data_IF_136961313055
#
_entry.id   IF_136961313055
#
_cell.length_a   1.000
_cell.length_b   1.000
_cell.length_c   1.000
_cell.angle_alpha   90.00
_cell.angle_beta   90.00
_cell.angle_gamma   90.00
#
_symmetry.space_group_name_H-M   'P 1'
#
loop_
_entity.id
_entity.type
_entity.pdbx_description
1 polymer ?
#
# COMPACT_ATOMS: atom_id res chain seq x y z
N UNK A 1 0.38 -27.62 -31.91
CA UNK A 1 1.38 -28.13 -30.71
C UNK A 1 0.76 -27.13 -30.10
N UNK A 2 1.39 -27.79 -28.44
CA UNK A 2 1.20 -26.96 -27.21
C UNK A 2 1.86 -25.45 -26.89
N UNK A 3 1.10 -24.62 -26.95
CA UNK A 3 1.91 -23.45 -26.81
C UNK A 3 2.02 -22.59 -25.43
N UNK A 4 2.89 -22.25 -25.19
CA UNK A 4 3.85 -22.36 -24.05
C UNK A 4 3.15 -20.74 -23.67
N UNK A 5 2.75 -20.85 -22.24
CA UNK A 5 2.45 -19.10 -21.88
C UNK A 5 3.13 -19.25 -20.58
N UNK A 6 3.41 -17.74 -20.46
CA UNK A 6 4.46 -17.18 -18.81
C UNK A 6 3.32 -16.24 -18.49
N UNK A 7 3.27 -16.86 -16.94
CA UNK A 7 2.55 -15.61 -16.28
C UNK A 7 3.60 -14.85 -15.36
N UNK A 8 3.51 -13.60 -15.23
CA UNK A 8 4.33 -12.47 -14.75
C UNK A 8 3.27 -12.41 -13.58
N UNK A 9 4.23 -12.09 -12.13
CA UNK A 9 3.35 -11.86 -11.03
C UNK A 9 4.51 -10.55 -10.35
N UNK A 10 3.56 -9.26 -10.13
CA UNK A 10 3.93 -8.52 -9.10
C UNK A 10 3.22 -7.50 -8.11
N UNK A 11 3.36 -8.05 -7.08
CA UNK A 11 2.59 -7.57 -5.76
C UNK A 11 3.00 -6.31 -5.52
N UNK A 12 2.66 -5.79 -5.07
CA UNK A 12 2.96 -4.27 -4.57
C UNK A 12 1.98 -4.17 -2.82
N UNK A 13 2.09 -2.50 -2.57
CA UNK A 13 1.94 -2.67 -0.84
C UNK A 13 0.32 -2.74 -1.04
N UNK A 14 -0.70 -1.90 -2.24
CA UNK A 14 -1.48 -1.72 -2.76
C UNK A 14 -2.42 -2.55 -3.89
N UNK A 15 -1.48 -3.59 -4.69
CA UNK A 15 -2.38 -4.22 -5.89
C UNK A 15 -1.22 -4.82 -6.10
N UNK A 16 -2.48 -6.37 -6.73
CA UNK A 16 -1.57 -7.02 -7.24
C UNK A 16 -1.68 -7.16 -8.91
N UNK A 17 -0.64 -7.07 -9.82
CA UNK A 17 -0.43 -7.10 -11.04
C UNK A 17 -0.31 -8.66 -11.54
N UNK A 18 -1.14 -9.35 -12.60
CA UNK A 18 -0.54 -9.95 -13.75
C UNK A 18 -0.72 -9.97 -14.98
N UNK A 19 0.10 -10.47 -15.83
CA UNK A 19 0.34 -11.08 -16.91
C UNK A 19 0.53 -11.96 -17.80
N UNK A 20 -0.04 -12.53 -18.89
CA UNK A 20 -0.11 -13.61 -19.36
C UNK A 20 1.37 -13.24 -20.84
N UNK A 21 2.35 -13.98 -20.90
CA UNK A 21 3.02 -14.10 -22.43
C UNK A 21 3.44 -14.98 -22.96
N UNK A 22 3.65 -14.71 -24.36
CA UNK A 22 4.51 -15.99 -25.17
C UNK A 22 5.40 -16.27 -24.82
N UNK A 23 5.88 -17.24 -25.93
CA UNK A 23 7.61 -17.57 -25.70
C UNK A 23 8.01 -16.59 -25.89
N UNK A 24 8.11 -15.65 -27.09
CA UNK A 24 9.20 -14.70 -27.69
C UNK A 24 9.02 -13.56 -26.53
N UNK A 25 8.51 -13.13 -25.26
CA UNK A 25 8.00 -12.34 -24.41
C UNK A 25 6.89 -11.19 -25.00
N UNK A 26 6.24 -11.39 -25.89
CA UNK A 26 5.11 -10.73 -26.02
C UNK A 26 3.74 -10.76 -24.93
N UNK A 27 3.52 -9.66 -24.73
CA UNK A 27 2.20 -9.37 -23.84
C UNK A 27 0.68 -10.31 -24.23
N UNK A 28 0.39 -10.97 -24.09
CA UNK A 28 -0.64 -11.37 -24.63
C UNK A 28 -2.01 -10.51 -23.84
N UNK A 29 -1.77 -10.08 -22.53
CA UNK A 29 -2.71 -9.64 -21.43
C UNK A 29 -2.27 -9.76 -20.30
N UNK A 30 -3.37 -8.57 -19.37
CA UNK A 30 -2.74 -8.12 -18.23
C UNK A 30 -3.85 -7.95 -17.55
N UNK A 31 -4.29 -8.00 -16.27
CA UNK A 31 -4.61 -7.94 -14.87
C UNK A 31 -4.20 -6.84 -13.83
N UNK A 32 -4.80 -6.41 -13.63
CA UNK A 32 -4.78 -5.80 -11.95
C UNK A 32 -5.52 -5.97 -10.89
N UNK A 33 -5.44 -6.07 -9.68
CA UNK A 33 -6.42 -6.09 -8.37
C UNK A 33 -6.11 -5.34 -7.55
N UNK A 34 -6.82 -4.55 -6.72
CA UNK A 34 -6.48 -3.60 -5.48
C UNK A 34 -6.48 -4.52 -4.17
N UNK A 35 -5.68 -4.26 -3.29
CA UNK A 35 -5.40 -4.70 -2.12
C UNK A 35 -6.04 -3.90 -1.06
N UNK A 36 -6.78 -4.46 -0.73
CA UNK A 36 -7.49 -3.74 0.72
C UNK A 36 -6.48 -3.44 1.84
N UNK A 37 -5.43 -1.77 2.01
CA UNK A 37 -4.81 -1.89 3.01
C UNK A 37 -5.28 -1.86 4.42
N UNK A 38 -4.75 -2.42 5.13
CA UNK A 38 -5.21 -2.10 6.71
C UNK A 38 -4.50 -0.27 7.21
N UNK A 39 -4.93 0.17 7.47
CA UNK A 39 -4.45 1.34 8.53
C UNK A 39 -4.84 1.45 9.84
N UNK A 40 -3.62 1.39 10.40
CA UNK A 40 -3.38 1.45 11.51
C UNK A 40 -3.69 2.71 12.00
N UNK A 41 -3.92 3.79 13.36
CA UNK A 41 -4.51 4.65 13.71
C UNK A 41 -3.40 4.94 14.77
N UNK A 42 -2.13 4.34 14.33
CA UNK A 42 -0.98 5.22 15.43
C UNK A 42 0.07 6.19 14.95
N UNK A 43 -0.47 7.17 15.48
CA UNK A 43 -0.51 8.88 15.48
C UNK A 43 -1.12 10.12 15.40
N UNK A 44 -2.23 9.74 16.17
CA UNK A 44 -3.29 10.95 16.25
C UNK A 44 -3.02 11.78 17.68
N UNK A 45 -1.76 11.23 18.37
CA UNK A 45 -1.48 12.23 19.13
C UNK A 45 -0.22 13.13 18.92
N UNK A 46 -0.75 14.71 18.74
CA UNK A 46 0.09 15.75 18.48
C UNK A 46 0.97 15.53 19.60
N UNK A 47 2.00 15.46 19.94
CA UNK A 47 2.79 15.72 21.12
C UNK A 47 3.11 17.44 21.52
N UNK A 48 2.22 17.90 21.62
CA UNK A 48 2.07 19.42 21.75
C UNK A 48 0.30 19.45 22.69
N UNK A 49 1.26 19.57 24.29
CA UNK A 49 0.64 21.29 24.68
C UNK A 49 2.29 21.06 25.99
N UNK A 50 3.04 21.98 25.33
CA UNK A 50 3.69 22.58 26.76
C UNK A 50 2.24 23.27 27.47
N UNK A 51 2.16 22.77 28.76
CA UNK A 51 1.57 24.17 29.83
C UNK A 51 2.53 25.11 30.52
N UNK A 52 2.13 26.27 29.18
CA UNK A 52 3.27 27.76 29.95
C UNK A 52 1.92 27.97 30.48
N UNK A 53 2.18 28.37 31.45
CA UNK A 53 1.35 28.76 32.68
C UNK A 53 0.53 30.25 32.88
N UNK A 54 -0.54 29.84 33.93
CA UNK A 54 -0.90 31.29 34.54
C UNK A 54 -1.72 30.19 36.00
N UNK A 55 -1.43 31.14 37.29
CA UNK A 55 -1.51 32.43 37.52
C UNK A 55 -2.46 32.64 38.31
N UNK A 56 -2.20 32.75 40.00
CA UNK A 56 -2.91 33.02 41.32
C UNK A 56 -2.90 32.79 42.62
N UNK A 57 -2.57 33.54 43.36
CA UNK A 57 -2.13 33.28 44.43
C UNK A 57 -3.79 33.14 45.59
N UNK A 58 -3.17 32.07 46.64
CA UNK A 58 -4.54 32.85 47.63
C UNK A 58 -3.81 31.46 48.90
N UNK A 59 -2.90 32.22 50.17
CA UNK A 59 -2.65 32.08 51.36
C UNK A 59 -1.71 30.92 51.41
#
# INVERSE_FOLDING_TARGET
>A
MCEKHFLGIDVGTGSARAAVFDEFGTLLGSAKADIALWRNHINSRPISSRASGEGGRSR
#
